data_IF_869296432859
#
_entry.id   IF_869296432859
#
_cell.length_a   1.000
_cell.length_b   1.000
_cell.length_c   1.000
_cell.angle_alpha   90.00
_cell.angle_beta   90.00
_cell.angle_gamma   90.00
#
_symmetry.space_group_name_H-M   'P 1'
#
loop_
_entity.id
_entity.type
_entity.pdbx_description
1 polymer ?
#
# COMPACT_ATOMS: atom_id res chain seq x y z
N UNK A 1 3.38 -8.47 0.43
CA UNK A 1 2.39 -6.90 -0.07
C UNK A 1 2.49 -5.74 1.22
N UNK A 2 3.12 -5.01 0.58
CA UNK A 2 3.16 -3.97 2.20
C UNK A 2 2.15 -2.97 2.16
N UNK A 3 1.00 -2.92 2.96
CA UNK A 3 0.04 -2.25 2.76
C UNK A 3 0.10 -0.67 3.05
N UNK A 4 -0.65 0.40 2.44
CA UNK A 4 -0.82 1.89 3.04
C UNK A 4 -0.92 1.83 4.52
N UNK A 5 -1.55 3.23 4.62
CA UNK A 5 -1.60 3.53 6.27
C UNK A 5 -3.42 3.47 5.74
N UNK A 6 -4.52 3.38 6.71
CA UNK A 6 -4.02 2.35 7.91
C UNK A 6 -3.19 0.17 7.14
N UNK A 7 -2.44 0.39 8.13
CA UNK A 7 -1.58 -0.87 7.48
C UNK A 7 -1.88 -2.54 8.15
N UNK A 8 -3.13 -2.72 7.46
CA UNK A 8 -4.11 -3.75 7.51
C UNK A 8 -4.36 -4.42 6.55
N UNK A 9 -3.67 -5.45 6.47
CA UNK A 9 -3.55 -6.58 5.03
C UNK A 9 -5.14 -7.11 4.74
N UNK A 10 -5.64 -6.59 5.91
CA UNK A 10 -7.92 -7.49 5.66
C UNK A 10 -7.97 -6.60 4.42
N UNK A 11 -7.75 -5.32 3.88
CA UNK A 11 -7.77 -4.90 2.81
C UNK A 11 -7.87 -5.30 1.59
N UNK A 12 -6.56 -6.00 1.78
CA UNK A 12 -6.10 -6.56 0.45
C UNK A 12 -6.02 -8.14 0.19
N UNK A 13 -6.91 -8.30 0.93
CA UNK A 13 -6.97 -10.15 0.87
C UNK A 13 -8.00 -10.82 -0.37
N UNK A 14 -8.48 -9.70 -0.90
CA UNK A 14 -9.67 -10.41 -2.20
C UNK A 14 -8.66 -10.21 -3.37
N UNK A 15 -7.90 -8.70 -2.91
CA UNK A 15 -6.80 -8.27 -4.56
C UNK A 15 -5.73 -9.46 -4.28
N UNK A 16 -5.29 -9.66 -3.23
CA UNK A 16 -4.65 -11.05 -3.19
C UNK A 16 -4.96 -12.43 -3.70
N UNK A 17 -5.94 -12.53 -3.62
CA UNK A 17 -6.42 -13.60 -3.61
C UNK A 17 -6.93 -14.05 -5.68
N UNK A 18 -7.15 -12.75 -5.88
CA UNK A 18 -6.90 -12.52 -7.52
C UNK A 18 -5.88 -13.03 -8.15
N UNK A 19 -4.93 -12.63 -7.43
CA UNK A 19 -2.89 -12.49 -7.48
C UNK A 19 -2.51 -13.61 -7.63
N UNK A 20 -2.61 -14.21 -6.52
CA UNK A 20 -2.56 -15.77 -6.17
C UNK A 20 -3.10 -16.79 -7.06
N UNK A 21 -4.71 -16.65 -7.66
CA UNK A 21 -5.17 -17.60 -8.03
C UNK A 21 -4.48 -17.76 -9.66
N UNK A 22 -4.18 -16.20 -10.42
CA UNK A 22 -3.72 -16.11 -11.16
C UNK A 22 -2.34 -16.53 -11.77
N UNK A 23 -1.68 -16.44 -10.89
CA UNK A 23 -0.29 -16.78 -10.49
C UNK A 23 0.15 -17.37 -9.51
N UNK A 24 0.10 -19.19 -9.62
CA UNK A 24 -0.67 -20.01 -8.75
C UNK A 24 1.37 -20.58 -8.36
N UNK A 25 1.68 -20.49 -9.27
CA UNK A 25 3.43 -20.53 -8.78
C UNK A 25 4.49 -19.44 -7.58
N UNK A 26 3.67 -18.37 -7.48
CA UNK A 26 4.12 -17.28 -6.24
C UNK A 26 3.22 -18.08 -4.51
N UNK A 27 4.29 -17.95 -3.89
CA UNK A 27 3.64 -18.03 -2.64
C UNK A 27 3.46 -16.68 -2.12
N UNK A 28 2.10 -16.09 -1.98
CA UNK A 28 1.64 -14.77 -2.00
C UNK A 28 1.07 -14.44 -0.54
N UNK A 29 1.84 -13.78 0.26
CA UNK A 29 1.42 -13.38 1.67
C UNK A 29 1.14 -11.37 1.40
N UNK A 30 0.66 -10.99 2.99
CA UNK A 30 0.56 -9.75 3.25
C UNK A 30 0.83 -9.66 4.63
N UNK A 31 1.81 -8.58 5.11
CA UNK A 31 2.50 -8.09 6.09
C UNK A 31 1.86 -6.68 6.81
N UNK A 32 0.76 -6.81 7.78
CA UNK A 32 0.90 -5.87 8.99
C UNK A 32 1.70 -5.27 9.18
N UNK A 33 1.39 -3.98 9.39
CA UNK A 33 2.11 -2.62 10.03
C UNK A 33 2.18 -3.41 11.73
N UNK A 34 3.06 -2.69 12.05
CA UNK A 34 3.12 -3.06 13.83
C UNK A 34 2.08 -2.19 14.21
N UNK A 35 1.67 -2.43 15.55
CA UNK A 35 0.54 -1.65 16.02
C UNK A 35 -0.72 -1.93 15.41
N UNK A 36 -1.15 -2.86 14.12
CA UNK A 36 -2.43 -3.04 13.95
C UNK A 36 -2.60 -4.37 13.92
N UNK A 37 -2.39 -5.05 15.00
CA UNK A 37 -2.73 -6.16 15.33
C UNK A 37 -3.63 -6.31 16.71
N UNK A 38 -5.25 -7.13 16.13
CA UNK A 38 -6.24 -7.08 16.87
C UNK A 38 -5.82 -7.74 18.84
N UNK A 39 -4.61 -8.34 19.03
CA UNK A 39 -3.91 -9.25 19.80
C UNK A 39 -2.96 -8.03 21.13
N UNK A 40 -3.26 -6.56 20.99
CA UNK A 40 -2.74 -5.59 21.39
C UNK A 40 -3.42 -4.11 21.54
N UNK A 41 -5.10 -4.41 22.21
CA UNK A 41 -5.62 -3.48 22.45
C UNK A 41 -4.95 -2.76 23.84
N UNK A 42 -4.08 -2.98 24.84
CA UNK A 42 -3.39 -2.26 25.86
C UNK A 42 -2.44 -1.51 25.31
N UNK A 43 -2.01 -1.62 23.44
CA UNK A 43 -0.88 -0.78 23.29
C UNK A 43 -0.64 0.49 23.22
N UNK A 44 0.60 0.81 23.89
CA UNK A 44 1.10 2.38 24.40
C UNK A 44 1.22 3.02 23.95
N UNK A 45 2.29 2.07 22.88
CA UNK A 45 3.76 2.64 22.16
C UNK A 45 2.91 2.42 20.93
N UNK A 46 3.22 3.69 19.85
CA UNK A 46 3.37 4.27 18.64
C UNK A 46 4.29 4.09 17.62
N UNK A 47 4.05 3.06 16.62
CA UNK A 47 5.46 2.76 15.79
C UNK A 47 5.16 3.68 14.85
N UNK A 48 6.42 4.11 14.88
CA UNK A 48 6.64 5.01 13.24
C UNK A 48 7.09 4.30 12.29
N UNK A 49 7.05 4.91 10.93
CA UNK A 49 7.31 5.17 9.97
C UNK A 49 8.80 3.84 9.78
N UNK A 50 9.99 4.36 10.17
CA UNK A 50 11.31 3.88 10.50
C UNK A 50 11.14 2.39 11.53
N UNK A 51 10.40 2.12 12.67
CA UNK A 51 10.07 1.02 12.98
C UNK A 51 9.36 0.15 11.90
N UNK A 52 8.32 0.68 11.40
CA UNK A 52 7.79 -0.21 10.05
C UNK A 52 8.57 -1.12 9.23
N UNK A 53 10.09 -0.03 9.12
CA UNK A 53 10.71 -0.23 7.77
C UNK A 53 11.27 -1.37 8.44
N UNK A 54 12.15 -1.14 9.58
CA UNK A 54 12.77 -2.29 10.24
C UNK A 54 12.57 -3.84 10.61
N UNK A 55 10.77 -3.18 10.85
CA UNK A 55 10.25 -5.10 10.99
C UNK A 55 10.04 -5.80 9.57
N UNK A 56 9.54 -4.80 8.73
CA UNK A 56 9.83 -5.82 7.07
C UNK A 56 10.78 -6.39 7.11
N UNK A 57 11.90 -5.12 7.15
CA UNK A 57 13.08 -6.02 7.23
C UNK A 57 13.64 -7.34 7.82
N UNK A 58 13.64 -7.08 8.71
CA UNK A 58 13.60 -8.51 9.82
C UNK A 58 13.03 -10.00 9.33
N UNK A 59 11.29 -9.21 9.04
CA UNK A 59 10.00 -10.46 8.57
C UNK A 59 10.99 -10.86 7.40
N UNK A 60 11.38 -10.60 6.63
CA UNK A 60 11.85 -10.89 5.33
C UNK A 60 12.93 -11.20 5.24
N UNK A 61 13.37 -11.12 5.85
CA UNK A 61 14.96 -11.21 6.15
C UNK A 61 14.94 -12.68 6.93
N UNK A 62 14.32 -12.70 7.49
CA UNK A 62 13.64 -14.30 8.12
C UNK A 62 13.40 -15.22 7.40
N UNK A 63 12.27 -15.10 6.25
CA UNK A 63 11.70 -15.40 5.38
C UNK A 63 12.94 -16.44 4.23
N UNK A 64 13.58 -15.21 4.19
CA UNK A 64 14.69 -15.38 3.17
C UNK A 64 15.49 -16.53 3.64
N UNK A 65 16.21 -16.36 5.07
CA UNK A 65 16.92 -17.16 5.28
C UNK A 65 16.22 -18.84 5.66
N UNK A 66 14.82 -18.93 5.63
CA UNK A 66 14.34 -20.08 6.00
C UNK A 66 13.96 -21.02 4.88
N UNK A 67 14.30 -20.02 3.59
CA UNK A 67 14.19 -20.88 2.44
C UNK A 67 15.56 -21.56 1.68
N UNK A 68 15.14 -23.13 1.41
CA UNK A 68 16.09 -24.35 1.09
C UNK A 68 16.93 -23.53 0.30
N UNK A 69 16.10 -22.93 -0.76
CA UNK A 69 16.82 -22.37 -2.22
C UNK A 69 16.79 -20.75 -2.52
N UNK A 70 17.29 -20.01 -3.36
CA UNK A 70 17.32 -18.53 -3.16
C UNK A 70 15.95 -18.51 -4.08
N UNK A 71 15.45 -17.18 -3.07
CA UNK A 71 14.43 -17.50 -3.63
C UNK A 71 14.13 -16.12 -4.50
N UNK A 72 12.98 -16.14 -5.85
CA UNK A 72 12.65 -14.56 -6.15
C UNK A 72 11.79 -14.08 -5.67
N UNK A 73 11.85 -12.65 -5.47
CA UNK A 73 10.93 -11.79 -4.26
C UNK A 73 10.50 -10.80 -5.34
N UNK A 74 9.20 -10.79 -5.19
CA UNK A 74 8.34 -9.45 -6.09
C UNK A 74 7.78 -9.08 -4.87
N UNK A 75 7.97 -8.24 -5.09
CA UNK A 75 7.38 -6.87 -3.86
C UNK A 75 6.38 -5.93 -4.23
N UNK A 76 5.00 -6.06 -3.68
CA UNK A 76 3.75 -5.36 -4.43
C UNK A 76 3.38 -4.60 -2.68
N UNK A 77 3.52 -2.75 -3.37
CA UNK A 77 3.18 -1.92 -2.30
C UNK A 77 2.15 -1.17 -2.68
N UNK A 78 0.94 -0.36 -1.33
CA UNK A 78 0.37 0.35 -1.72
C UNK A 78 0.37 1.74 -1.05
N UNK A 79 0.65 2.92 -1.26
CA UNK A 79 0.52 4.17 -0.66
C UNK A 79 1.98 4.07 -0.20
N UNK A 80 1.33 4.76 1.52
CA UNK A 80 2.53 4.71 2.44
C UNK A 80 4.02 3.51 1.94
N UNK A 81 3.02 1.83 1.90
CA UNK A 81 4.01 1.03 1.86
C UNK A 81 4.85 1.03 0.40
N UNK A 82 4.49 2.14 -0.04
CA UNK A 82 5.90 2.15 -1.32
C UNK A 82 6.82 2.80 -1.05
N UNK A 83 7.00 4.04 0.32
CA UNK A 83 8.32 4.39 0.78
C UNK A 83 8.45 3.44 1.82
N UNK A 84 8.42 2.69 2.40
CA UNK A 84 8.28 1.41 3.12
C UNK A 84 8.90 0.42 2.40
N UNK A 85 8.50 0.34 1.21
CA UNK A 85 9.20 -1.38 0.24
C UNK A 85 10.28 -0.70 -0.21
N UNK A 86 10.79 0.61 -0.15
CA UNK A 86 12.09 0.96 -0.86
C UNK A 86 13.17 1.16 -0.13
N UNK A 87 12.92 1.04 0.81
CA UNK A 87 13.89 1.35 2.14
C UNK A 87 14.05 -0.25 2.57
N UNK A 88 13.44 -0.94 2.80
CA UNK A 88 13.26 -2.42 2.90
C UNK A 88 14.11 -3.18 1.75
N UNK A 89 14.02 -3.10 0.72
CA UNK A 89 14.70 -3.31 -0.47
C UNK A 89 16.25 -2.82 -0.48
N UNK A 90 16.00 -1.75 -0.34
CA UNK A 90 17.52 -1.11 0.08
C UNK A 90 18.30 -1.64 1.07
N UNK A 91 17.41 -2.13 2.34
CA UNK A 91 18.32 -2.51 3.33
C UNK A 91 18.66 -4.19 3.29
N UNK A 92 17.51 -4.77 2.49
CA UNK A 92 17.76 -6.05 2.40
C UNK A 92 19.10 -6.08 1.27
N UNK A 93 19.37 -5.41 0.11
CA UNK A 93 20.27 -5.54 -0.59
C UNK A 93 22.01 -5.23 -0.23
N UNK A 94 21.71 -4.54 1.09
CA UNK A 94 23.30 -3.84 1.59
C UNK A 94 23.76 -4.83 2.54
N UNK A 95 22.42 -6.19 2.83
CA UNK A 95 22.95 -7.16 4.39
C UNK A 95 23.91 -7.70 4.00
N UNK A 96 25.07 -7.73 4.14
CA UNK A 96 25.75 -8.45 3.52
C UNK A 96 26.13 -9.87 4.05
N UNK A 97 25.00 -10.66 5.36
CA UNK A 97 24.54 -12.01 5.76
C UNK A 97 23.16 -12.29 4.64
N UNK A 98 22.68 -11.83 3.67
CA UNK A 98 21.93 -11.68 2.81
C UNK A 98 22.34 -11.58 1.22
N UNK A 99 24.07 -11.90 0.83
CA UNK A 99 24.34 -11.37 0.07
C UNK A 99 24.37 -12.97 -0.86
N UNK A 100 23.91 -12.86 -1.94
CA UNK A 100 23.74 -14.13 -3.40
C UNK A 100 22.52 -14.79 -2.60
N UNK A 101 21.80 -14.65 -1.68
CA UNK A 101 20.95 -15.88 -0.95
C UNK A 101 19.57 -15.68 -1.48
N UNK A 102 19.16 -14.50 -2.26
CA UNK A 102 17.93 -14.06 -2.50
C UNK A 102 18.18 -13.30 -3.90
N UNK A 103 17.16 -13.04 -4.82
CA UNK A 103 17.05 -12.05 -5.87
C UNK A 103 15.50 -11.79 -6.10
N UNK A 104 15.53 -10.34 -6.10
CA UNK A 104 14.14 -9.35 -6.39
C UNK A 104 14.09 -9.23 -8.19
N UNK A 105 13.09 -9.31 -8.44
CA UNK A 105 12.41 -9.71 -9.65
C UNK A 105 11.32 -8.39 -9.74
N UNK A 106 10.85 -8.10 -9.09
CA UNK A 106 9.62 -6.92 -9.32
C UNK A 106 9.20 -6.07 -8.32
N UNK A 107 8.99 -4.72 -8.70
CA UNK A 107 8.86 -3.85 -7.36
C UNK A 107 7.74 -2.73 -7.41
N UNK A 108 6.35 -3.65 -7.64
CA UNK A 108 5.29 -3.09 -7.96
C UNK A 108 4.78 -1.76 -6.83
N UNK A 109 4.91 -0.77 -6.95
CA UNK A 109 4.15 0.26 -6.27
C UNK A 109 3.06 0.95 -6.69
N UNK A 110 1.68 0.91 -6.03
CA UNK A 110 0.66 1.57 -6.35
C UNK A 110 0.25 2.75 -5.69
N UNK A 111 0.17 3.33 -6.16
CA UNK A 111 -0.44 4.85 -5.71
C UNK A 111 0.63 5.65 -4.44
N UNK A 112 2.01 4.88 -5.02
CA UNK A 112 3.14 5.02 -4.01
C UNK A 112 3.08 6.60 -2.96
N UNK A 113 3.42 6.89 -2.07
CA UNK A 113 3.56 8.36 -1.45
C UNK A 113 4.63 8.19 -1.13
N UNK A 114 5.92 8.49 -1.89
CA UNK A 114 7.34 8.32 -1.85
C UNK A 114 8.07 9.79 -1.76
N UNK A 115 6.68 10.22 -2.17
CA UNK A 115 7.47 11.95 -2.10
C UNK A 115 6.31 13.39 -1.94
N UNK A 116 6.78 14.14 -1.00
CA UNK A 116 5.78 15.58 -0.93
C UNK A 116 4.17 15.24 -0.42
N UNK A 117 4.10 14.40 0.59
CA UNK A 117 3.16 13.73 1.09
C UNK A 117 2.07 15.10 1.62
N UNK A 118 3.00 16.07 2.29
CA UNK A 118 2.72 17.35 2.96
C UNK A 118 1.91 17.73 1.98
N UNK A 119 2.54 18.07 0.47
CA UNK A 119 1.77 18.86 -0.51
C UNK A 119 1.06 18.10 -1.21
N UNK A 120 0.30 17.22 -0.97
CA UNK A 120 -0.82 16.60 -1.01
C UNK A 120 -1.93 17.60 -0.83
N UNK A 121 -3.44 17.22 -1.50
CA UNK A 121 -4.52 17.80 -0.77
C UNK A 121 -4.86 17.41 0.72
N UNK A 122 -4.52 16.16 1.14
CA UNK A 122 -4.80 15.29 2.38
C UNK A 122 -3.65 15.56 3.11
N UNK A 123 -2.95 15.60 2.73
CA UNK A 123 -1.85 15.93 3.64
C UNK A 123 -2.20 17.52 4.03
N UNK A 124 -1.51 18.48 3.02
CA UNK A 124 -2.17 19.79 3.63
C UNK A 124 -3.55 19.99 4.76
N UNK A 125 -4.40 19.33 5.01
CA UNK A 125 -5.46 19.01 5.11
C UNK A 125 -5.18 18.46 6.82
N UNK A 126 -4.59 17.28 6.70
CA UNK A 126 -3.56 16.82 8.32
C UNK A 126 -2.81 17.81 8.49
N UNK A 127 -1.42 18.51 8.01
CA UNK A 127 -1.25 19.81 8.61
C UNK A 127 -2.17 21.27 9.40
N UNK A 128 -3.09 21.23 8.42
CA UNK A 128 -3.52 22.14 9.19
C UNK A 128 -3.99 21.15 10.83
N UNK A 129 -4.54 20.49 10.76
CA UNK A 129 -5.69 19.28 11.78
C UNK A 129 -4.17 19.33 12.90
N UNK A 130 -3.26 18.91 12.45
CA UNK A 130 -2.16 18.77 13.10
C UNK A 130 -1.77 20.65 14.29
N UNK A 131 -2.12 21.41 13.41
CA UNK A 131 -1.26 22.25 13.91
C UNK A 131 -2.83 23.42 14.59
N UNK A 132 -3.84 22.91 14.79
CA UNK A 132 -4.76 22.59 15.12
C UNK A 132 -4.60 22.80 16.95
N UNK A 133 -5.10 23.29 18.08
CA UNK A 133 -5.16 22.93 19.20
C UNK A 133 -6.28 21.95 19.75
N UNK A 134 -6.68 21.16 18.33
CA UNK A 134 -7.54 20.36 19.15
C UNK A 134 -6.91 18.89 18.96
N UNK A 135 -7.69 18.32 20.17
CA UNK A 135 -7.25 16.80 20.67
C UNK A 135 -7.78 15.59 19.61
N UNK A 136 -7.61 16.12 18.13
CA UNK A 136 -7.86 15.06 17.06
C UNK A 136 -8.41 13.61 17.37
N UNK A 137 -6.49 13.22 17.68
CA UNK A 137 -6.69 12.16 18.41
C UNK A 137 -7.70 10.76 19.19
N UNK A 138 -7.11 12.02 20.31
CA UNK A 138 -8.21 11.86 21.65
C UNK A 138 -9.53 11.65 21.37
N UNK A 139 -10.23 12.69 20.37
CA UNK A 139 -11.59 12.83 19.68
C UNK A 139 -11.83 11.31 19.21
N UNK A 140 -10.83 11.22 17.55
CA UNK A 140 -11.38 9.83 17.00
C UNK A 140 -11.06 8.38 17.92
N UNK A 141 -10.31 8.64 19.24
CA UNK A 141 -10.47 7.11 19.99
C UNK A 141 -11.64 7.40 20.61
N UNK A 142 -12.01 8.35 21.18
CA UNK A 142 -13.73 8.35 22.10
C UNK A 142 -14.53 8.52 20.83
N UNK A 143 -14.91 8.53 19.34
CA UNK A 143 -15.52 8.15 18.38
C UNK A 143 -15.54 6.99 18.22
N UNK A 144 -14.40 6.05 18.54
CA UNK A 144 -14.21 4.69 17.78
C UNK A 144 -14.63 3.97 19.06
N UNK A 145 -15.09 4.03 20.53
CA UNK A 145 -15.07 3.60 21.32
C UNK A 145 -16.37 3.38 21.49
N UNK A 146 -16.78 4.64 20.90
CA UNK A 146 -18.59 5.14 20.40
C UNK A 146 -19.04 4.06 19.35
N UNK A 147 -18.21 3.93 18.34
CA UNK A 147 -18.96 2.83 17.65
C UNK A 147 -18.78 1.39 18.08
N UNK A 148 -17.86 0.98 18.98
CA UNK A 148 -17.99 -0.50 18.84
C UNK A 148 -19.40 -0.66 20.13
N UNK A 149 -20.38 0.29 20.31
CA UNK A 149 -21.53 -0.15 20.91
C UNK A 149 -22.44 -0.13 20.15
N UNK A 150 -22.55 0.30 18.75
CA UNK A 150 -23.41 0.36 18.05
C UNK A 150 -23.16 -1.06 17.23
N UNK A 151 -24.50 -1.77 17.32
CA UNK A 151 -24.69 -3.20 16.67
C UNK A 151 -24.05 -3.49 15.13
N UNK A 152 -23.57 -4.47 15.02
CA UNK A 152 -22.46 -4.61 14.01
C UNK A 152 -23.47 -4.52 12.47
N UNK A 153 -24.93 -5.11 12.42
CA UNK A 153 -26.06 -4.84 11.27
C UNK A 153 -25.99 -3.60 11.26
N UNK A 154 -26.41 -2.54 12.27
CA UNK A 154 -26.39 -1.18 11.65
C UNK A 154 -24.79 -0.61 11.19
N UNK A 155 -23.55 -0.91 11.57
CA UNK A 155 -22.45 -0.47 11.05
C UNK A 155 -22.60 -1.07 9.66
N UNK A 156 -22.58 -2.52 9.62
CA UNK A 156 -22.71 -2.42 8.06
C UNK A 156 -23.16 -1.90 7.23
N UNK A 157 -24.77 -1.24 7.50
CA UNK A 157 -26.07 -0.96 6.94
C UNK A 157 -25.17 0.39 6.51
N UNK A 158 -24.57 1.63 7.55
CA UNK A 158 -24.45 2.68 7.40
C UNK A 158 -23.26 2.71 6.19
N UNK A 159 -21.94 1.96 6.76
CA UNK A 159 -21.19 1.36 5.71
C UNK A 159 -21.10 1.30 4.24
N UNK A 160 -22.27 0.34 3.76
CA UNK A 160 -22.24 -0.20 2.31
C UNK A 160 -23.62 0.83 1.67
N UNK A 161 -24.44 1.76 3.07
CA UNK A 161 -24.63 2.93 1.73
C UNK A 161 -23.79 4.06 1.98
N UNK A 162 -22.75 4.60 2.48
CA UNK A 162 -21.86 5.44 2.44
C UNK A 162 -20.80 4.67 1.17
N UNK A 163 -20.26 3.77 1.59
CA UNK A 163 -19.29 3.18 0.61
C UNK A 163 -19.83 2.18 -1.10
N UNK A 164 -20.94 3.58 -1.43
CA UNK A 164 -21.72 3.10 -2.31
C UNK A 164 -20.42 2.91 -3.84
N UNK A 165 -19.61 2.07 -4.18
CA UNK A 165 -19.16 1.34 -4.81
C UNK A 165 -19.81 1.91 -6.10
N UNK A 166 -19.92 2.92 -7.49
CA UNK A 166 -20.28 2.92 -8.33
C UNK A 166 -20.68 1.72 -8.49
N UNK A 167 -22.30 1.30 -8.73
CA UNK A 167 -22.57 0.29 -9.51
C UNK A 167 -22.27 -0.50 -10.23
N UNK A 168 -21.46 -0.87 -10.07
CA UNK A 168 -20.77 -2.01 -10.73
C UNK A 168 -21.96 -3.25 -11.49
N UNK A 169 -22.68 -3.36 -12.56
CA UNK A 169 -23.42 -4.07 -13.20
C UNK A 169 -22.66 -5.41 -12.19
N UNK A 170 -23.67 -6.09 -11.44
CA UNK A 170 -23.41 -7.29 -10.86
C UNK A 170 -23.50 -7.68 -11.68
N UNK A 171 -22.63 -8.69 -12.61
CA UNK A 171 -22.74 -9.83 -13.66
C UNK A 171 -23.79 -10.94 -12.72
N UNK A 172 -24.73 -11.07 -12.97
CA UNK A 172 -25.42 -12.06 -12.12
C UNK A 172 -24.45 -13.31 -12.11
N UNK A 173 -23.58 -14.06 -10.83
CA UNK A 173 -23.35 -15.43 -11.20
C UNK A 173 -21.95 -15.33 -10.45
N UNK A 174 -21.08 -14.08 -9.63
CA UNK A 174 -20.30 -14.21 -8.96
C UNK A 174 -19.87 -14.15 -7.72
N UNK A 175 -19.65 -15.26 -7.09
CA UNK A 175 -19.71 -15.33 -5.72
C UNK A 175 -18.77 -14.27 -4.80
N UNK A 176 -17.68 -14.27 -6.11
CA UNK A 176 -16.60 -13.70 -5.55
C UNK A 176 -16.57 -11.86 -4.97
N UNK A 177 -17.48 -11.04 -6.30
CA UNK A 177 -17.35 -9.87 -5.93
C UNK A 177 -18.15 -9.11 -4.26
N UNK A 178 -18.69 -10.23 -3.74
CA UNK A 178 -19.63 -10.12 -2.69
C UNK A 178 -18.74 -10.42 -1.12
N UNK A 179 -17.85 -11.19 -1.26
CA UNK A 179 -16.36 -11.19 -0.50
C UNK A 179 -15.52 -10.16 -0.02
N UNK A 180 -14.99 -9.39 -1.69
CA UNK A 180 -14.39 -8.42 -1.47
C UNK A 180 -14.50 -7.18 -0.74
N UNK A 181 -16.25 -6.57 -0.92
CA UNK A 181 -16.60 -6.38 -0.01
C UNK A 181 -16.33 -6.32 1.20
N UNK A 182 -16.41 -7.72 1.63
CA UNK A 182 -17.05 -7.93 2.67
C UNK A 182 -15.93 -7.89 3.57
N UNK A 183 -14.40 -8.37 3.21
CA UNK A 183 -13.28 -8.56 3.64
C UNK A 183 -12.97 -6.85 3.67
N UNK A 184 -13.08 -5.57 3.14
CA UNK A 184 -13.29 -4.43 3.26
C UNK A 184 -14.07 -3.54 4.40
N UNK A 185 -14.87 -4.07 4.10
CA UNK A 185 -16.32 -3.85 5.57
C UNK A 185 -15.92 -4.07 6.63
N UNK A 186 -15.29 -5.65 6.83
CA UNK A 186 -14.98 -6.34 8.05
C UNK A 186 -13.75 -5.72 8.70
N UNK A 187 -12.47 -5.29 7.65
CA UNK A 187 -11.40 -4.59 7.85
C UNK A 187 -11.93 -3.20 8.70
N UNK A 188 -13.14 -2.41 8.08
CA UNK A 188 -12.71 -0.61 8.62
C UNK A 188 -13.67 -0.96 9.78
N UNK A 189 -14.99 -1.98 9.76
CA UNK A 189 -15.62 -1.97 11.19
C UNK A 189 -14.30 -2.51 12.49
N UNK A 190 -13.36 -3.29 11.97
CA UNK A 190 -12.33 -3.52 13.08
C UNK A 190 -11.14 -2.26 12.94
N UNK A 191 -10.79 -1.44 12.22
CA UNK A 191 -10.19 0.13 12.15
C UNK A 191 -10.83 0.55 13.15
N UNK A 192 -12.67 1.31 12.95
CA UNK A 192 -13.35 1.86 13.27
C UNK A 192 -13.96 1.64 15.01
N UNK A 193 -13.79 0.16 15.44
CA UNK A 193 -13.78 -0.38 16.63
C UNK A 193 -13.03 -0.46 18.11
N UNK A 194 -11.50 0.11 17.30
CA UNK A 194 -10.41 -0.61 17.76
C UNK A 194 -9.83 1.01 18.05
N UNK A 195 -9.82 1.31 19.25
CA UNK A 195 -9.48 2.98 19.70
C UNK A 195 -7.80 3.12 19.79
N UNK A 196 -7.14 1.62 19.65
CA UNK A 196 -5.75 1.72 19.44
C UNK A 196 -5.41 1.29 18.19
N UNK A 197 -5.93 0.82 16.99
CA UNK A 197 -5.95 1.11 15.88
C UNK A 197 -5.91 2.06 15.07
N UNK A 198 -6.72 2.68 15.65
CA UNK A 198 -7.29 4.73 15.12
C UNK A 198 -5.90 5.16 15.74
N UNK A 199 -5.84 5.14 17.13
CA UNK A 199 -4.49 6.19 17.55
C UNK A 199 -3.39 5.58 16.54
N UNK A 200 -2.82 4.61 16.37
CA UNK A 200 -1.92 3.72 15.58
C UNK A 200 -1.50 4.65 14.20
N UNK A 201 -3.05 4.21 13.42
CA UNK A 201 -3.04 5.34 12.06
C UNK A 201 -3.06 6.19 12.29
N UNK A 202 -3.90 7.31 12.95
CA UNK A 202 -3.27 8.75 12.97
C UNK A 202 -2.03 9.38 13.02
N UNK A 203 -1.38 8.73 14.33
CA UNK A 203 -0.36 9.23 14.85
C UNK A 203 1.04 8.90 13.80
N UNK A 204 0.82 7.62 13.01
CA UNK A 204 1.61 7.11 12.04
C UNK A 204 1.24 8.22 10.87
N UNK A 205 0.05 8.55 10.59
CA UNK A 205 -0.21 9.59 9.44
C UNK A 205 0.78 11.03 9.66
N UNK A 206 0.72 11.00 10.70
CA UNK A 206 1.52 12.38 11.16
C UNK A 206 3.17 11.95 11.10
N UNK A 207 3.70 11.39 11.62
CA UNK A 207 4.88 10.68 11.12
C UNK A 207 5.16 10.67 9.87
N UNK A 208 4.34 10.09 8.48
CA UNK A 208 4.61 10.20 7.52
C UNK A 208 4.92 11.68 6.74
N UNK A 209 4.36 12.68 7.41
CA UNK A 209 4.38 14.25 7.23
C UNK A 209 5.43 14.49 7.03
N UNK A 210 6.12 13.98 8.18
CA UNK A 210 7.53 14.38 8.42
C UNK A 210 8.60 13.64 7.75
N UNK A 211 8.23 11.98 7.52
CA UNK A 211 9.21 10.93 7.01
C UNK A 211 9.75 11.35 5.34
N UNK A 212 8.51 11.68 4.63
CA UNK A 212 7.80 12.08 2.99
C UNK A 212 7.87 13.47 2.52
N UNK A 213 9.24 13.50 2.69
CA UNK A 213 9.38 15.04 2.54
C UNK A 213 9.55 14.88 1.13
N UNK A 214 10.42 16.24 0.20
CA UNK A 214 10.07 16.71 -1.30
C UNK A 214 11.33 16.55 -2.01
N UNK A 215 12.46 15.76 -1.47
CA UNK A 215 13.83 15.40 -1.31
C UNK A 215 13.98 14.09 -1.06
N UNK A 216 14.00 12.76 -1.93
CA UNK A 216 14.70 12.05 -1.27
C UNK A 216 15.78 10.97 -1.63
N UNK A 217 16.77 10.50 -1.29
CA UNK A 217 18.09 9.80 -1.76
C UNK A 217 17.45 8.41 -2.13
N UNK A 218 17.04 8.06 -1.54
CA UNK A 218 16.11 6.34 -1.71
C UNK A 218 15.62 6.67 -2.92
N UNK A 219 14.72 7.45 -3.86
CA UNK A 219 14.11 7.26 -4.56
C UNK A 219 14.72 7.44 -5.99
N UNK A 220 16.26 8.83 -5.67
CA UNK A 220 17.19 8.29 -6.86
C UNK A 220 17.83 6.90 -6.93
N UNK A 221 18.35 6.63 -5.28
CA UNK A 221 18.93 4.94 -5.43
C UNK A 221 18.11 4.27 -6.22
N UNK A 222 16.62 4.01 -5.82
CA UNK A 222 15.71 2.76 -6.45
C UNK A 222 15.37 3.24 -7.66
N UNK A 223 15.53 4.13 -8.67
CA UNK A 223 15.36 4.29 -10.02
C UNK A 223 16.62 4.63 -10.36
N UNK A 224 17.75 4.99 -10.02
CA UNK A 224 18.83 5.65 -10.93
C UNK A 224 20.15 4.51 -10.64
N UNK A 225 20.25 4.77 -9.49
CA UNK A 225 21.87 4.83 -9.01
C UNK A 225 22.09 3.22 -8.28
N UNK A 226 21.38 2.46 -8.19
CA UNK A 226 21.58 0.92 -7.67
C UNK A 226 22.13 0.29 -9.24
N UNK A 227 22.61 -0.89 -8.79
CA UNK A 227 23.22 -1.80 -9.85
C UNK A 227 22.45 -2.65 -10.33
N UNK A 228 21.60 -3.13 -9.67
CA UNK A 228 20.92 -4.18 -9.62
C UNK A 228 19.53 -3.97 -10.85
N UNK A 229 19.05 -5.35 -11.64
CA UNK A 229 18.21 -5.52 -12.66
C UNK A 229 17.12 -5.86 -12.46
N UNK A 230 16.27 -5.89 -10.97
CA UNK A 230 14.70 -6.08 -10.73
C UNK A 230 14.36 -4.63 -11.65
N UNK A 231 13.04 -5.34 -11.93
CA UNK A 231 11.63 -4.00 -12.35
C UNK A 231 11.22 -3.65 -11.41
N UNK A 232 10.83 -1.99 -11.74
CA UNK A 232 10.08 -1.27 -10.92
C UNK A 232 9.04 -0.37 -11.80
N UNK A 233 7.88 -0.84 -11.24
CA UNK A 233 6.50 0.01 -11.50
C UNK A 233 5.67 0.43 -10.59
N UNK A 234 5.51 1.56 -11.56
CA UNK A 234 4.85 2.49 -10.57
C UNK A 234 3.64 2.75 -11.23
N UNK A 235 2.46 2.65 -10.38
CA UNK A 235 0.96 3.18 -11.12
C UNK A 235 0.66 3.89 -10.44
N UNK A 236 -0.24 5.36 -10.61
CA UNK A 236 -0.90 6.18 -10.45
C UNK A 236 -2.47 6.50 -10.94
N UNK A 237 -3.05 6.93 -9.98
CA UNK A 237 -4.43 7.36 -10.31
C UNK A 237 -4.20 8.86 -11.23
N UNK A 238 -5.36 8.96 -12.06
CA UNK A 238 -5.42 10.16 -12.71
C UNK A 238 -5.71 10.95 -11.88
N UNK A 239 -6.21 11.22 -10.78
CA UNK A 239 -6.89 12.38 -9.67
C UNK A 239 -6.20 11.14 -8.44
N UNK A 240 -5.79 12.07 -7.62
CA UNK A 240 -5.31 11.52 -5.81
C UNK A 240 -5.16 12.56 -4.84
N UNK A 241 -5.67 12.46 -3.95
CA UNK A 241 -5.83 13.66 -3.17
C UNK A 241 -4.75 13.49 -2.26
N UNK A 242 -3.79 11.76 -1.79
CA UNK A 242 -2.97 11.39 -1.17
C UNK A 242 -1.59 11.87 -2.01
N UNK A 243 -1.64 11.54 -3.83
CA UNK A 243 -0.22 11.88 -4.65
C UNK A 243 -0.58 13.03 -5.48
N UNK A 244 -0.35 14.32 -5.18
CA UNK A 244 -1.15 15.41 -5.87
C UNK A 244 0.14 14.92 -7.47
N UNK A 245 -0.77 15.88 -8.37
CA UNK A 245 -0.66 15.68 -9.99
C UNK A 245 0.89 16.23 -10.25
N UNK A 246 0.93 17.32 -9.36
CA UNK A 246 2.69 17.87 -9.53
C UNK A 246 3.44 16.61 -8.80
N UNK A 247 3.01 16.23 -8.27
CA UNK A 247 4.00 15.33 -7.52
C UNK A 247 4.34 13.82 -8.43
N UNK A 248 3.45 14.01 -9.04
CA UNK A 248 3.22 12.43 -9.73
C UNK A 248 4.24 12.85 -11.04
N UNK A 249 3.88 14.06 -11.41
CA UNK A 249 4.12 14.46 -12.92
C UNK A 249 5.63 14.93 -12.98
N UNK A 250 6.24 15.30 -11.97
CA UNK A 250 7.80 15.39 -11.16
C UNK A 250 8.57 14.21 -11.15
N UNK A 251 7.92 13.24 -10.42
CA UNK A 251 8.65 11.60 -10.39
C UNK A 251 8.71 11.07 -12.10
N UNK A 252 7.49 11.57 -12.85
CA UNK A 252 7.28 10.77 -14.10
C UNK A 252 8.70 11.49 -14.74
N UNK A 253 8.45 12.70 -14.75
CA UNK A 253 9.66 13.62 -15.64
C UNK A 253 11.13 13.31 -14.95
N UNK A 254 11.05 12.84 -13.53
CA UNK A 254 12.75 12.66 -13.60
C UNK A 254 13.18 11.72 -13.63
N UNK A 255 12.29 10.63 -13.37
CA UNK A 255 12.52 9.05 -13.57
C UNK A 255 12.17 8.38 -14.53
N UNK A 256 10.81 8.67 -15.36
CA UNK A 256 10.12 8.28 -16.28
C UNK A 256 11.67 7.22 -17.24
N UNK A 257 12.53 8.51 -17.84
CA UNK A 257 13.20 8.00 -19.02
C UNK A 257 14.44 7.41 -18.15
N UNK A 258 14.37 7.23 -16.91
CA UNK A 258 16.10 6.66 -16.60
C UNK A 258 15.57 5.35 -16.23
N UNK A 259 16.70 4.69 -17.07
CA UNK A 259 16.62 3.22 -17.54
C UNK A 259 15.16 2.69 -17.86
N UNK A 260 14.80 3.02 -19.26
CA UNK A 260 12.95 2.24 -19.49
C UNK A 260 12.78 1.12 -19.59
N UNK A 261 14.00 0.17 -19.63
CA UNK A 261 14.10 -1.00 -19.66
C UNK A 261 13.69 -1.82 -18.03
N UNK A 262 13.96 -0.98 -17.40
CA UNK A 262 13.75 -1.55 -15.71
C UNK A 262 12.54 -0.55 -15.09
N UNK A 263 12.79 0.69 -15.42
CA UNK A 263 11.73 1.47 -14.59
C UNK A 263 10.45 2.04 -15.64
N UNK A 264 8.82 1.41 -14.92
CA UNK A 264 7.92 1.92 -15.88
C UNK A 264 6.76 2.55 -14.93
N UNK A 265 6.56 3.67 -15.59
CA UNK A 265 5.44 4.64 -14.65
C UNK A 265 4.19 4.73 -15.36
N UNK A 266 3.32 4.23 -15.15
CA UNK A 266 1.75 4.26 -15.52
C UNK A 266 0.90 5.35 -14.53
N UNK A 267 0.12 5.80 -15.64
CA UNK A 267 -1.15 6.62 -15.37
C UNK A 267 -2.45 6.05 -15.21
N UNK A 268 -3.69 5.58 -14.62
CA UNK A 268 -4.37 5.06 -15.12
C UNK A 268 -5.07 5.72 -16.14
N UNK A 269 -5.32 5.18 -17.44
CA UNK A 269 -5.82 5.77 -18.70
C UNK A 269 -7.30 5.11 -18.93
N UNK A 270 -7.92 4.35 -17.91
CA UNK A 270 -9.32 4.42 -17.87
C UNK A 270 -10.31 5.41 -17.43
N UNK A 271 -10.81 6.29 -18.22
CA UNK A 271 -11.53 7.66 -18.04
C UNK A 271 -13.21 7.31 -17.27
N UNK A 272 -13.76 5.77 -17.73
CA UNK A 272 -15.28 5.91 -17.67
C UNK A 272 -15.36 4.93 -15.65
N UNK A 273 -13.93 4.29 -15.50
CA UNK A 273 -13.72 4.02 -13.94
C UNK A 273 -12.65 3.71 -13.58
N UNK A 274 -11.85 5.36 -13.20
CA UNK A 274 -10.55 5.32 -13.37
C UNK A 274 -10.28 4.51 -11.69
N UNK A 275 -9.18 3.90 -11.51
CA UNK A 275 -9.06 2.90 -10.12
C UNK A 275 -8.20 4.13 -9.74
N UNK A 276 -9.17 3.89 -8.31
CA UNK A 276 -8.05 5.34 -7.14
C UNK A 276 -7.81 4.84 -6.06
N UNK A 277 -7.44 5.85 -5.39
CA UNK A 277 -6.34 5.44 -4.64
C UNK A 277 -6.74 4.42 -3.48
N UNK A 278 -7.58 4.80 -2.88
CA UNK A 278 -8.47 3.49 -2.14
C UNK A 278 -8.87 2.27 -2.94
N UNK A 279 -8.33 1.96 -4.15
CA UNK A 279 -8.60 0.51 -4.85
C UNK A 279 -9.22 -0.57 -4.47
N UNK A 280 -8.74 -0.65 -3.02
CA UNK A 280 -8.51 -1.68 -2.49
C UNK A 280 -10.18 -2.30 -1.44
N UNK A 281 -11.15 -0.83 -1.64
CA UNK A 281 -12.18 -1.26 -0.78
C UNK A 281 -13.63 -1.50 -1.75
N UNK A 282 -13.16 -1.24 -3.72
CA UNK A 282 -14.23 -1.89 -4.16
C UNK A 282 -13.66 -1.80 -6.21
N UNK A 283 -12.34 -2.19 -6.16
CA UNK A 283 -11.59 -2.19 -7.31
C UNK A 283 -10.63 -3.50 -7.34
N UNK A 284 -10.89 -4.40 -6.34
CA UNK A 284 -9.52 -5.30 -6.04
C UNK A 284 -9.79 -5.95 -7.46
N UNK A 285 -10.34 -6.55 -7.96
CA UNK A 285 -10.52 -7.30 -8.83
C UNK A 285 -9.67 -6.44 -10.61
N UNK A 286 -10.03 -5.47 -10.71
CA UNK A 286 -10.11 -4.69 -11.83
C UNK A 286 -8.26 -4.49 -11.70
N UNK A 287 -7.75 -3.97 -10.22
CA UNK A 287 -6.45 -3.59 -10.05
C UNK A 287 -5.76 -4.87 -10.06
N UNK A 288 -6.18 -5.78 -9.69
CA UNK A 288 -5.54 -7.51 -9.91
C UNK A 288 -5.18 -7.88 -10.73
N UNK A 289 -6.16 -7.72 -12.24
CA UNK A 289 -6.17 -7.84 -13.59
C UNK A 289 -4.99 -6.89 -13.96
N UNK A 290 -4.50 -5.73 -13.80
CA UNK A 290 -3.59 -4.21 -13.93
C UNK A 290 -2.20 -5.23 -13.74
N UNK A 291 -2.28 -5.85 -12.37
CA UNK A 291 -1.00 -6.50 -11.27
C UNK A 291 -0.47 -7.47 -12.70
N UNK A 292 -1.45 -8.27 -12.70
CA UNK A 292 -0.95 -9.60 -12.84
C UNK A 292 -0.28 -9.50 -14.67
N UNK A 293 -0.99 -8.33 -15.20
CA UNK A 293 -0.39 -8.05 -16.71
C UNK A 293 1.34 -8.15 -16.14
N UNK A 294 1.20 -6.89 -15.49
CA UNK A 294 2.56 -6.38 -15.10
C UNK A 294 3.58 -6.80 -14.83
N UNK A 295 3.38 -8.18 -13.83
CA UNK A 295 4.09 -9.57 -13.24
C UNK A 295 4.38 -9.68 -14.60
N UNK A 296 3.58 -10.80 -15.50
CA UNK A 296 3.57 -11.43 -16.28
C UNK A 296 4.70 -10.70 -17.39
N UNK A 297 4.59 -9.04 -17.99
CA UNK A 297 5.48 -8.65 -18.91
C UNK A 297 6.69 -8.47 -18.28
N UNK A 298 6.74 -8.30 -16.75
CA UNK A 298 8.25 -7.85 -16.09
C UNK A 298 9.04 -9.51 -16.32
N UNK A 299 8.33 -10.66 -16.47
CA UNK A 299 9.51 -11.64 -16.37
C UNK A 299 9.48 -12.34 -18.07
N UNK A 300 9.03 -11.74 -18.61
CA UNK A 300 9.09 -12.01 -20.25
C UNK A 300 10.15 -10.78 -21.01
N UNK A 301 11.05 -9.77 -20.01
CA UNK A 301 11.16 -8.66 -20.74
C UNK A 301 10.27 -8.01 -21.37
N UNK A 302 10.05 -6.26 -20.17
CA UNK A 302 8.92 -5.11 -20.93
C UNK A 302 9.19 -5.28 -22.42
N UNK A 303 8.58 -5.78 -22.96
CA UNK A 303 8.25 -5.47 -24.21
C UNK A 303 7.57 -4.42 -24.23
N UNK A 304 8.19 -3.18 -25.38
CA UNK A 304 6.94 -2.03 -25.55
C UNK A 304 6.43 -2.58 -26.40
N UNK A 305 5.38 -2.61 -25.92
CA UNK A 305 3.76 -2.04 -27.18
C UNK A 305 4.18 -0.77 -27.53
N UNK A 306 4.37 -1.02 -28.80
CA UNK A 306 3.93 0.19 -29.71
C UNK A 306 2.64 0.93 -29.86
#
# INVERSE_FOLDING_TARGET
MIPGNPGLVGYYVTYLDYVQRALPQFEVFGLDYLGFTKQNTKQQHIFKVEEQINHKYVVIKDKIKQQPNKPNLYFLSHSLGGFVTQRTIKKLLEDEELKDKFEIKFNGMITPTTNDIAGSESGTKMVRLNNSKLPIVGMAMTFSSLCSYIPESVQRYILTHHWTAPKQVIEEGSDHENVGLEHSLQTTMELINTPSLVNQALNMARDELDAISKSDEVNDWIYVDNQYSFKNWCFFAQSDHWVSNETRDHLISKYGQSNPKRNRFEICENVENPIKHAFVLNQSKEFAEITIDRIKQAENCWVKSG
#
